data_IF_675175145496
#
_entry.id   IF_675175145496
#
_cell.length_a   1.000
_cell.length_b   1.000
_cell.length_c   1.000
_cell.angle_alpha   90.00
_cell.angle_beta   90.00
_cell.angle_gamma   90.00
#
_symmetry.space_group_name_H-M   'P 1'
#
loop_
_entity.id
_entity.type
_entity.pdbx_description
1 polymer ?
#
# COMPACT_ATOMS: atom_id res chain seq x y z
N UNK A 1 42.37 24.88 -36.89
CA UNK A 1 41.94 23.83 -37.23
C UNK A 1 41.18 23.48 -35.44
N UNK A 2 39.38 23.86 -35.81
CA UNK A 2 39.17 23.43 -34.27
C UNK A 2 38.37 22.06 -34.36
N UNK A 3 39.42 20.82 -34.02
CA UNK A 3 38.56 19.63 -33.74
C UNK A 3 37.60 19.64 -32.45
N UNK A 4 36.34 19.10 -33.28
CA UNK A 4 35.23 19.32 -31.89
C UNK A 4 34.59 18.08 -31.55
N UNK A 5 35.20 17.91 -30.29
CA UNK A 5 34.18 16.39 -29.74
C UNK A 5 32.78 16.15 -30.30
N UNK A 6 32.46 15.58 -31.04
CA UNK A 6 31.11 15.50 -31.26
C UNK A 6 30.73 14.25 -30.25
N UNK A 7 29.99 14.09 -28.99
CA UNK A 7 29.47 13.11 -28.22
C UNK A 7 27.97 12.68 -28.88
N UNK A 8 28.14 11.71 -29.32
CA UNK A 8 27.13 10.91 -29.79
C UNK A 8 26.61 10.15 -28.72
N UNK A 9 25.29 11.00 -28.20
CA UNK A 9 24.43 9.89 -27.15
C UNK A 9 23.31 8.93 -28.10
N UNK A 10 23.61 8.13 -27.90
CA UNK A 10 23.13 6.96 -27.93
C UNK A 10 21.83 6.66 -27.23
N UNK A 11 20.27 5.90 -28.17
CA UNK A 11 19.16 6.26 -26.96
C UNK A 11 19.04 5.17 -26.35
N UNK A 12 19.66 4.09 -27.49
CA UNK A 12 19.20 2.53 -26.92
C UNK A 12 20.29 2.72 -25.78
N UNK A 13 21.67 2.80 -25.58
CA UNK A 13 22.51 3.13 -24.33
C UNK A 13 21.85 3.56 -22.94
N UNK A 14 21.30 4.81 -23.47
CA UNK A 14 20.42 6.06 -22.21
C UNK A 14 19.53 5.27 -21.78
N UNK A 15 18.61 4.10 -22.51
CA UNK A 15 17.76 3.55 -22.18
C UNK A 15 18.02 2.79 -21.19
N UNK A 16 19.01 1.62 -21.71
CA UNK A 16 19.35 0.63 -20.35
C UNK A 16 20.22 1.00 -19.56
N UNK A 17 21.09 2.63 -19.78
CA UNK A 17 21.48 2.82 -18.39
C UNK A 17 20.43 3.62 -16.87
N UNK A 18 19.17 3.96 -17.73
CA UNK A 18 17.93 4.83 -17.18
C UNK A 18 16.98 3.38 -16.55
N UNK A 19 16.79 2.73 -16.99
CA UNK A 19 16.07 2.08 -17.12
C UNK A 19 15.98 0.35 -17.35
N UNK A 20 17.34 0.19 -17.76
CA UNK A 20 17.25 -1.67 -17.63
C UNK A 20 17.57 -2.03 -16.38
N UNK A 21 17.76 -3.19 -15.81
CA UNK A 21 17.62 -3.97 -14.05
C UNK A 21 19.30 -3.35 -12.94
N UNK A 22 19.93 -2.53 -13.62
CA UNK A 22 20.66 -1.85 -12.91
C UNK A 22 20.80 -0.38 -12.87
N UNK A 23 19.06 0.16 -13.76
CA UNK A 23 19.48 1.48 -14.44
C UNK A 23 19.21 2.63 -13.22
N UNK A 24 19.54 3.53 -13.52
CA UNK A 24 19.45 4.73 -12.07
C UNK A 24 17.81 4.73 -11.50
N UNK A 25 16.75 4.71 -12.59
CA UNK A 25 15.69 5.39 -12.56
C UNK A 25 14.78 4.28 -11.39
N UNK A 26 15.62 2.60 -11.74
CA UNK A 26 15.27 1.71 -11.13
C UNK A 26 15.49 1.27 -9.62
N UNK A 27 16.46 1.88 -9.73
CA UNK A 27 17.15 1.96 -8.33
C UNK A 27 16.66 3.30 -7.59
N UNK A 28 16.15 4.40 -7.94
CA UNK A 28 15.63 5.29 -7.36
C UNK A 28 14.24 4.90 -6.90
N UNK A 29 13.55 4.35 -7.80
CA UNK A 29 12.02 3.88 -7.07
C UNK A 29 12.15 2.82 -7.10
N UNK A 30 13.32 2.08 -6.53
CA UNK A 30 12.71 0.80 -5.61
C UNK A 30 13.54 1.28 -4.42
N UNK A 31 14.22 2.45 -3.97
CA UNK A 31 14.56 2.83 -3.06
C UNK A 31 13.68 3.96 -2.05
N UNK A 32 13.09 4.29 -3.24
CA UNK A 32 11.66 5.12 -2.28
C UNK A 32 10.54 4.83 -2.15
N UNK A 33 10.46 3.35 -2.73
CA UNK A 33 9.29 2.35 -2.13
C UNK A 33 9.34 1.80 -1.10
N UNK A 34 11.12 1.36 -0.83
CA UNK A 34 11.35 1.11 0.56
C UNK A 34 11.37 1.63 1.75
N UNK A 35 11.46 3.05 1.44
CA UNK A 35 11.49 4.03 2.49
C UNK A 35 9.96 4.15 2.54
N UNK A 36 9.04 3.86 2.14
CA UNK A 36 7.78 4.06 2.51
C UNK A 36 7.22 2.88 2.56
N UNK A 37 7.38 1.88 2.20
CA UNK A 37 7.55 0.50 3.09
C UNK A 37 7.93 0.69 4.34
N UNK A 38 8.66 1.07 4.53
CA UNK A 38 9.46 1.35 5.93
C UNK A 38 8.40 2.15 7.32
N UNK A 39 8.26 3.33 6.70
CA UNK A 39 7.33 3.97 7.04
C UNK A 39 6.07 3.09 6.99
N UNK A 40 5.65 3.36 6.28
CA UNK A 40 3.95 2.55 6.39
C UNK A 40 4.20 1.31 7.48
N UNK A 41 4.90 0.35 7.75
CA UNK A 41 5.46 -0.08 9.00
C UNK A 41 5.17 -0.07 10.07
N UNK A 42 5.61 1.13 10.35
CA UNK A 42 6.10 1.95 11.48
C UNK A 42 4.61 2.39 12.01
N UNK A 43 3.73 2.97 10.94
CA UNK A 43 2.76 4.05 11.17
C UNK A 43 1.55 3.14 11.38
N UNK A 44 1.28 1.83 10.48
CA UNK A 44 0.60 0.52 10.96
C UNK A 44 0.21 0.24 12.15
N UNK A 45 -1.16 0.68 12.88
CA UNK A 45 -1.77 -0.27 13.78
C UNK A 45 -1.49 -1.28 13.91
N UNK A 46 -0.71 -1.85 14.97
CA UNK A 46 -0.88 -3.33 15.91
C UNK A 46 -1.56 -4.01 16.63
N UNK A 47 -2.31 -5.04 16.38
CA UNK A 47 -3.11 -6.03 17.15
C UNK A 47 -2.11 -7.08 17.28
N UNK A 48 -2.42 -8.42 16.09
CA UNK A 48 -1.47 -9.69 16.05
C UNK A 48 -0.25 -9.36 15.13
N UNK A 49 0.04 -8.21 14.12
CA UNK A 49 1.18 -7.83 13.69
C UNK A 49 0.89 -8.51 12.50
N UNK A 50 -0.12 -9.02 11.85
CA UNK A 50 -0.47 -9.44 10.26
C UNK A 50 -0.55 -7.97 9.77
N UNK A 51 -1.24 -7.04 9.40
CA UNK A 51 -1.52 -6.02 8.86
C UNK A 51 -0.37 -5.78 8.60
N UNK A 52 0.92 -5.03 9.50
CA UNK A 52 1.75 -4.80 9.39
C UNK A 52 2.80 -5.87 8.43
N UNK A 53 3.15 -6.83 8.51
CA UNK A 53 3.60 -8.06 8.09
C UNK A 53 3.29 -8.29 6.66
N UNK A 54 1.84 -7.78 6.14
CA UNK A 54 1.49 -7.86 5.05
C UNK A 54 1.40 -6.55 3.99
N UNK A 55 2.50 -5.44 4.34
CA UNK A 55 2.79 -4.51 3.72
C UNK A 55 4.17 -4.80 2.66
N UNK A 56 3.78 -4.55 2.01
CA UNK A 56 5.30 -5.17 0.78
C UNK A 56 5.25 -4.06 -0.47
N UNK A 57 6.23 -4.08 -1.24
CA UNK A 57 6.99 -3.30 -2.41
C UNK A 57 5.77 -4.17 -3.27
N UNK A 58 5.55 -3.70 -4.30
CA UNK A 58 5.12 -3.75 -5.63
C UNK A 58 6.23 -3.95 -6.47
N UNK A 59 6.58 -5.02 -7.45
CA UNK A 59 8.16 -4.95 -8.27
C UNK A 59 7.53 -3.90 -9.05
N UNK A 60 8.43 -2.98 -8.81
CA UNK A 60 8.53 -2.01 -10.46
C UNK A 60 8.75 -2.41 -11.98
N UNK A 61 7.30 -2.17 -12.64
CA UNK A 61 6.98 -1.64 -14.01
C UNK A 61 7.83 -1.05 -14.66
N UNK A 62 8.26 -1.32 -15.62
CA UNK A 62 8.95 -0.26 -16.88
C UNK A 62 8.74 -0.65 -17.56
N UNK A 63 8.23 0.98 -18.63
CA UNK A 63 7.67 1.51 -19.57
C UNK A 63 8.55 1.94 -20.65
N UNK A 64 9.41 1.90 -20.92
CA UNK A 64 10.50 2.83 -21.67
C UNK A 64 11.11 3.64 -20.71
N UNK A 65 11.00 5.26 -20.64
CA UNK A 65 11.70 5.89 -19.19
C UNK A 65 11.03 6.06 -18.37
N UNK A 66 9.69 5.51 -18.08
CA UNK A 66 8.96 5.65 -16.77
C UNK A 66 9.12 4.35 -16.39
N UNK A 67 9.23 4.23 -15.02
CA UNK A 67 9.51 3.33 -14.10
C UNK A 67 8.18 3.58 -12.91
N UNK A 68 7.66 2.75 -12.60
CA UNK A 68 6.42 2.74 -11.76
C UNK A 68 7.06 1.84 -10.65
N UNK A 69 6.57 1.86 -9.59
CA UNK A 69 6.88 1.27 -8.28
C UNK A 69 5.74 1.46 -7.26
N UNK A 70 5.24 0.61 -6.28
CA UNK A 70 4.36 0.61 -5.33
C UNK A 70 4.58 -0.09 -4.48
N UNK A 71 3.66 0.42 -2.95
CA UNK A 71 3.36 -0.48 -1.99
C UNK A 71 2.17 -0.73 -1.88
N UNK A 72 1.93 -2.13 -1.28
CA UNK A 72 0.30 -2.45 -1.10
C UNK A 72 0.65 -3.34 0.53
N UNK A 73 -0.60 -3.36 0.87
CA UNK A 73 -1.21 -3.84 2.02
C UNK A 73 -2.16 -5.02 1.79
N UNK A 74 -1.68 -6.68 1.71
CA UNK A 74 -2.32 -7.47 1.40
C UNK A 74 -3.39 -8.56 2.09
N UNK A 75 -3.87 -7.56 3.55
CA UNK A 75 -4.17 -8.13 4.20
C UNK A 75 -5.90 -7.66 4.01
N UNK A 76 -6.82 -8.56 4.07
CA UNK A 76 -8.47 -8.42 3.19
C UNK A 76 -8.77 -7.51 4.34
N UNK A 77 -8.39 -6.83 5.05
CA UNK A 77 -9.18 -5.55 6.32
C UNK A 77 -8.11 -4.41 6.46
N UNK A 78 -7.13 -4.62 5.18
CA UNK A 78 -6.02 -3.43 4.63
C UNK A 78 -6.93 -1.87 4.62
N UNK A 79 -7.62 -2.15 3.59
CA UNK A 79 -8.35 -0.96 3.21
C UNK A 79 -9.57 -0.61 4.20
N UNK A 80 -10.09 -1.48 5.23
CA UNK A 80 -11.03 -0.75 6.40
C UNK A 80 -10.31 -0.07 7.31
N UNK A 81 -8.64 -0.79 7.24
CA UNK A 81 -7.86 0.01 8.16
C UNK A 81 -7.81 1.19 7.90
N UNK A 82 -7.61 1.57 6.57
CA UNK A 82 -7.00 2.73 5.84
C UNK A 82 -7.72 3.91 5.67
N UNK A 83 -9.03 2.99 5.52
CA UNK A 83 -9.77 4.52 5.15
C UNK A 83 -11.60 4.30 6.15
N UNK A 84 -11.14 3.46 6.96
CA UNK A 84 -12.40 3.19 7.82
C UNK A 84 -13.65 2.41 7.20
N UNK A 85 -14.41 1.99 8.03
CA UNK A 85 -15.97 1.43 7.57
C UNK A 85 -16.75 2.33 7.82
N UNK A 86 -18.16 2.62 6.87
CA UNK A 86 -19.48 3.48 7.37
C UNK A 86 -20.38 2.56 8.43
N UNK A 87 -20.88 3.39 8.67
CA UNK A 87 -22.16 2.52 9.63
C UNK A 87 -22.81 1.54 8.38
N UNK A 88 -23.36 0.90 9.05
CA UNK A 88 -23.97 -0.47 8.64
C UNK A 88 -25.19 -1.51 9.37
N UNK A 89 -26.04 -1.72 8.75
CA UNK A 89 -26.87 -2.92 9.37
C UNK A 89 -26.40 -4.15 9.35
N UNK A 90 -26.28 -5.11 10.05
CA UNK A 90 -26.14 -6.65 10.15
C UNK A 90 -27.38 -7.66 9.88
N UNK A 91 -27.22 -8.31 9.11
CA UNK A 91 -28.71 -9.08 9.06
C UNK A 91 -28.37 -10.29 8.85
N UNK A 92 -29.26 -11.29 9.19
CA UNK A 92 -29.29 -13.22 8.61
C UNK A 92 -29.62 -12.56 7.33
N UNK A 93 -28.46 -13.66 6.66
CA UNK A 93 -28.90 -14.15 4.69
C UNK A 93 -29.69 -15.26 4.77
N UNK A 94 -30.02 -16.60 5.65
CA UNK A 94 -30.20 -17.95 5.34
C UNK A 94 -30.96 -17.81 6.31
N UNK A 95 -30.94 -17.10 7.63
CA UNK A 95 -31.59 -17.74 8.82
C UNK A 95 -32.41 -16.59 9.39
N UNK A 96 -33.08 -16.99 10.73
CA UNK A 96 -34.11 -16.42 11.30
C UNK A 96 -33.59 -14.85 12.38
N UNK A 97 -32.78 -15.18 12.97
CA UNK A 97 -31.69 -14.15 13.66
C UNK A 97 -30.17 -14.78 13.46
N UNK A 98 -29.08 -13.77 13.85
CA UNK A 98 -27.89 -13.19 14.48
C UNK A 98 -27.58 -14.21 15.91
N UNK A 99 -26.71 -14.64 15.91
CA UNK A 99 -26.72 -15.70 17.53
C UNK A 99 -25.43 -15.09 17.76
N UNK A 100 -24.70 -14.42 18.58
CA UNK A 100 -24.03 -14.25 19.85
C UNK A 100 -23.86 -14.88 20.97
N UNK A 101 -22.70 -15.17 21.75
CA UNK A 101 -22.35 -15.30 22.95
C UNK A 101 -21.72 -14.32 23.20
N UNK A 102 -22.46 -13.61 24.66
CA UNK A 102 -21.81 -12.38 25.47
C UNK A 102 -22.09 -12.90 27.14
N UNK A 103 -21.38 -12.77 27.58
CA UNK A 103 -21.13 -12.63 29.24
C UNK A 103 -21.55 -14.05 29.65
N UNK A 104 -21.41 -14.71 29.07
CA UNK A 104 -21.78 -16.57 28.88
C UNK A 104 -22.99 -16.45 28.26
N UNK A 105 -23.88 -15.71 28.55
CA UNK A 105 -25.01 -16.27 27.91
C UNK A 105 -25.29 -16.07 26.40
N UNK A 106 -26.06 -16.63 25.39
CA UNK A 106 -26.31 -16.67 24.33
C UNK A 106 -27.83 -15.64 23.93
N UNK A 107 -27.47 -14.88 23.23
CA UNK A 107 -28.23 -13.73 22.31
C UNK A 107 -28.32 -13.60 21.18
N UNK A 108 -29.58 -13.83 20.57
CA UNK A 108 -30.45 -13.70 19.37
C UNK A 108 -30.86 -12.42 18.94
N UNK A 109 -30.06 -12.21 17.60
CA UNK A 109 -31.18 -10.54 17.43
C UNK A 109 -30.85 -10.81 15.76
N UNK A 110 -32.35 -10.25 15.79
CA UNK A 110 -32.88 -10.31 14.05
C UNK A 110 -31.97 -9.28 13.02
N UNK A 111 -31.40 -7.97 13.82
CA UNK A 111 -30.76 -7.08 12.94
C UNK A 111 -29.33 -6.40 14.17
N UNK A 112 -28.36 -6.20 13.78
CA UNK A 112 -27.11 -5.27 14.49
C UNK A 112 -26.68 -4.00 13.70
N UNK A 113 -26.90 -2.61 13.94
CA UNK A 113 -27.06 -1.36 13.68
C UNK A 113 -25.42 -1.59 14.17
N UNK A 114 -24.51 -1.39 13.44
CA UNK A 114 -22.78 -1.61 13.68
C UNK A 114 -22.82 0.30 13.20
N UNK A 115 -21.99 1.02 14.03
CA UNK A 115 -21.82 2.06 13.79
C UNK A 115 -20.41 2.87 12.68
N UNK A 116 -19.95 1.52 12.83
CA UNK A 116 -18.83 2.01 11.73
C UNK A 116 -17.48 1.85 12.23
N UNK A 117 -16.52 1.79 11.17
CA UNK A 117 -15.04 2.18 11.92
C UNK A 117 -14.30 3.12 12.11
N UNK A 118 -13.65 4.47 12.56
CA UNK A 118 -13.08 5.20 12.24
C UNK A 118 -12.03 4.88 11.35
N UNK A 119 -10.96 5.64 10.24
CA UNK A 119 -9.82 4.78 9.80
C UNK A 119 -8.79 5.23 10.58
N UNK A 120 -7.35 4.25 10.61
CA UNK A 120 -6.14 4.46 11.05
C UNK A 120 -5.37 4.58 9.53
N UNK A 121 -5.19 5.48 8.94
CA UNK A 121 -4.40 5.82 7.97
C UNK A 121 -3.05 5.29 8.06
N UNK A 122 -1.95 4.85 7.39
CA UNK A 122 -0.80 4.32 7.61
C UNK A 122 -0.08 4.14 6.07
N UNK A 123 -0.91 3.88 4.92
CA UNK A 123 -0.45 4.17 3.74
C UNK A 123 -0.16 5.76 3.48
N UNK A 124 -1.02 6.56 3.19
CA UNK A 124 -1.45 7.78 2.84
C UNK A 124 -0.26 8.30 3.90
N UNK A 125 -0.22 8.55 4.53
CA UNK A 125 0.67 9.46 5.63
C UNK A 125 2.51 9.05 5.39
N UNK A 126 2.54 7.65 5.13
CA UNK A 126 3.66 7.17 4.85
C UNK A 126 4.49 7.47 3.40
N UNK A 127 3.22 7.51 2.39
CA UNK A 127 3.53 8.36 1.18
C UNK A 127 3.94 10.12 0.99
N UNK A 128 3.37 10.43 1.74
CA UNK A 128 3.03 12.19 1.90
C UNK A 128 4.68 12.47 3.08
N UNK A 129 5.18 11.48 3.40
CA UNK A 129 6.27 12.00 4.54
C UNK A 129 7.22 12.07 3.27
N UNK A 130 7.39 10.68 3.14
CA UNK A 130 8.31 10.17 2.00
C UNK A 130 8.84 11.31 0.60
N UNK A 131 7.92 11.46 0.01
CA UNK A 131 7.27 12.31 -1.00
C UNK A 131 8.23 13.72 -0.46
N UNK A 132 7.62 14.40 0.73
CA UNK A 132 8.20 15.46 1.14
C UNK A 132 9.89 15.62 1.47
N UNK A 133 10.65 14.70 1.58
CA UNK A 133 11.59 14.09 1.96
C UNK A 133 12.73 14.11 0.71
N UNK A 134 12.05 14.16 -0.36
CA UNK A 134 12.80 14.28 -1.96
C UNK A 134 12.95 15.43 -2.62
#
# INVERSE_FOLDING_TARGET
MASGFVFTIDNSNLTNALTGGQGFLVKAVTDITRRVEAAAKLKAPVDTGNLRRSINQTPPVVNGLIVTGGVEARANYAAAVELGTRPRVIEPRNARALRFRAGGTTVFATRVRHPGSRGRPFLKPALDEVAAAL
#
